data_IF_074955004833
#
_entry.id   IF_074955004833
#
_cell.length_a   1.000
_cell.length_b   1.000
_cell.length_c   1.000
_cell.angle_alpha   90.00
_cell.angle_beta   90.00
_cell.angle_gamma   90.00
#
_symmetry.space_group_name_H-M   'P 1'
#
loop_
_entity.id
_entity.type
_entity.pdbx_description
1 polymer ?
#
# COMPACT_ATOMS: atom_id res chain seq x y z
N UNK A 1 7.85 19.56 13.41
CA UNK A 1 7.48 18.89 12.17
C UNK A 1 8.01 17.56 12.65
N UNK A 2 7.10 16.53 13.21
CA UNK A 2 7.82 15.12 13.97
C UNK A 2 8.36 14.70 12.29
N UNK A 3 9.83 14.49 12.50
CA UNK A 3 10.05 13.38 11.56
C UNK A 3 10.04 12.18 12.28
N UNK A 4 8.43 11.58 11.80
CA UNK A 4 8.36 9.89 11.69
C UNK A 4 9.43 9.22 10.90
N UNK A 5 10.64 8.72 11.59
CA UNK A 5 11.38 8.14 11.05
C UNK A 5 11.22 7.27 9.92
N UNK A 6 11.43 7.63 8.80
CA UNK A 6 11.32 7.36 7.55
C UNK A 6 11.82 5.98 7.22
N UNK A 7 12.19 5.29 8.38
CA UNK A 7 12.83 4.02 8.71
C UNK A 7 12.23 2.75 8.15
N UNK A 8 11.21 1.85 8.11
CA UNK A 8 10.71 1.09 7.43
C UNK A 8 11.05 0.89 5.67
N UNK A 9 11.81 0.17 4.60
CA UNK A 9 11.84 -0.16 3.51
C UNK A 9 9.97 -0.05 3.43
N UNK A 10 8.98 -0.20 3.43
CA UNK A 10 7.79 -0.35 3.41
C UNK A 10 7.42 1.82 2.92
N UNK A 11 7.94 2.28 4.06
CA UNK A 11 8.06 4.07 3.69
C UNK A 11 8.85 4.42 2.63
N UNK A 12 9.79 3.69 2.34
CA UNK A 12 10.90 4.01 1.16
C UNK A 12 10.49 3.58 0.13
N UNK A 13 9.55 2.56 0.08
CA UNK A 13 8.76 1.41 -1.17
C UNK A 13 7.74 2.43 -1.46
N UNK A 14 6.93 3.10 -0.34
CA UNK A 14 5.61 3.54 -1.46
C UNK A 14 6.02 5.59 -1.63
N UNK A 15 6.92 6.01 -1.02
CA UNK A 15 7.08 7.11 -1.11
C UNK A 15 8.07 7.51 -2.74
N UNK A 16 9.40 6.10 -2.98
CA UNK A 16 9.54 6.13 -4.36
C UNK A 16 8.24 6.15 -5.46
N UNK A 17 7.35 5.60 -5.38
CA UNK A 17 6.28 6.10 -6.36
C UNK A 17 5.98 7.16 -6.70
N UNK A 18 6.01 8.05 -5.81
CA UNK A 18 5.53 9.60 -5.95
C UNK A 18 4.00 9.99 -6.30
N UNK A 19 3.09 8.46 -5.53
CA UNK A 19 1.85 9.01 -5.27
C UNK A 19 1.28 9.50 -4.37
N UNK A 20 0.69 9.71 -3.96
CA UNK A 20 0.13 10.27 -2.94
C UNK A 20 -0.32 9.11 -2.09
N UNK A 21 -0.37 8.82 -0.61
CA UNK A 21 -1.08 7.80 0.47
C UNK A 21 -2.60 7.49 -0.03
N UNK A 22 -3.32 8.54 0.07
CA UNK A 22 -4.34 8.32 -0.12
C UNK A 22 -5.02 7.55 -1.18
N UNK A 23 -3.83 6.84 -2.77
CA UNK A 23 -4.39 6.31 -4.00
C UNK A 23 -4.20 4.91 -3.21
N UNK A 24 -3.10 4.72 -2.20
CA UNK A 24 -3.79 3.16 -1.78
C UNK A 24 -4.42 2.57 -1.21
N UNK A 25 -5.19 1.43 -1.42
CA UNK A 25 -5.92 0.87 -0.54
C UNK A 25 -5.70 -0.61 -0.47
N UNK A 26 -6.09 -1.54 0.14
CA UNK A 26 -6.06 -2.74 0.14
C UNK A 26 -6.98 -3.81 -0.34
N UNK A 27 -7.44 -4.37 -1.14
CA UNK A 27 -8.26 -5.54 -1.37
C UNK A 27 -8.32 -6.86 -0.92
N UNK A 28 -9.08 -7.16 0.04
CA UNK A 28 -8.58 -8.81 0.68
C UNK A 28 -9.89 -9.25 0.11
N UNK A 29 -9.60 -10.68 -0.54
CA UNK A 29 -10.68 -11.44 -1.06
C UNK A 29 -9.96 -12.82 -0.04
N UNK A 30 -11.01 -13.79 0.17
CA UNK A 30 -11.10 -15.14 0.74
C UNK A 30 -9.93 -15.61 0.18
N UNK A 31 -9.40 -15.81 -0.11
CA UNK A 31 -8.34 -16.10 -0.74
C UNK A 31 -6.48 -15.51 -0.72
N UNK A 32 -6.77 -14.09 -0.62
CA UNK A 32 -5.43 -13.11 -0.93
C UNK A 32 -5.67 -11.62 -0.57
N UNK A 33 -4.73 -10.90 0.23
CA UNK A 33 -5.05 -9.83 0.35
C UNK A 33 -3.70 -8.58 -0.72
N UNK A 34 -4.68 -7.78 -1.79
CA UNK A 34 -3.39 -7.52 -3.12
C UNK A 34 -3.58 -5.87 -2.38
N UNK A 35 -2.56 -5.17 -2.24
CA UNK A 35 -2.17 -3.46 -2.17
C UNK A 35 -2.33 -2.85 -3.66
N UNK A 36 -3.92 -2.30 -3.80
CA UNK A 36 -3.85 -1.84 -5.14
C UNK A 36 -3.59 -0.08 -4.63
N UNK A 37 -3.76 0.76 -6.26
CA UNK A 37 -3.79 2.22 -6.27
C UNK A 37 -4.49 2.42 -7.27
N UNK A 38 -4.37 3.80 -7.01
CA UNK A 38 -5.37 4.65 -7.74
C UNK A 38 -4.19 5.78 -8.93
N UNK A 39 -4.34 5.49 -10.09
CA UNK A 39 -3.12 5.91 -11.09
C UNK A 39 -4.03 7.43 -10.73
N UNK A 40 -3.14 8.36 -11.39
CA UNK A 40 -3.55 10.04 -12.17
C UNK A 40 -5.02 10.00 -12.48
N UNK A 41 -4.85 8.47 -13.84
CA UNK A 41 -5.50 8.62 -15.08
C UNK A 41 -7.14 8.34 -14.20
N UNK A 42 -7.16 8.03 -12.90
CA UNK A 42 -8.34 7.37 -12.60
C UNK A 42 -8.56 5.83 -12.31
N UNK A 43 -7.54 5.47 -13.35
CA UNK A 43 -7.95 3.42 -12.97
C UNK A 43 -7.25 2.87 -11.87
N UNK A 44 -7.78 1.98 -11.29
CA UNK A 44 -6.99 1.15 -10.51
C UNK A 44 -6.33 -0.14 -10.80
N UNK A 45 -4.95 -0.04 -10.43
CA UNK A 45 -4.23 -1.25 -10.51
C UNK A 45 -3.51 -1.65 -8.99
N UNK A 46 -3.09 -3.20 -9.67
CA UNK A 46 -2.64 -4.06 -8.38
C UNK A 46 -0.53 -3.67 -8.51
N UNK A 47 -0.74 -3.26 -7.03
CA UNK A 47 0.80 -3.09 -6.56
C UNK A 47 1.52 -4.46 -6.93
N UNK A 48 2.44 -4.89 -8.05
CA UNK A 48 3.33 -6.08 -8.14
C UNK A 48 4.40 -5.44 -6.79
N UNK A 49 4.22 -6.59 -6.20
CA UNK A 49 5.45 -6.77 -4.86
C UNK A 49 5.56 -8.13 -5.06
N UNK A 50 6.89 -8.80 -5.76
CA UNK A 50 7.56 -10.12 -6.11
C UNK A 50 8.07 -10.68 -4.48
N UNK A 51 8.45 -9.87 -3.95
CA UNK A 51 9.04 -10.01 -2.30
C UNK A 51 7.83 -10.18 -1.13
N UNK A 52 8.16 -11.45 -0.80
CA UNK A 52 6.73 -11.69 0.59
C UNK A 52 6.85 -10.87 1.53
N UNK A 53 8.28 -10.87 1.86
CA UNK A 53 8.30 -9.77 3.46
C UNK A 53 8.50 -8.60 3.05
N UNK A 54 8.54 -7.80 1.90
CA UNK A 54 8.09 -6.72 2.03
C UNK A 54 6.64 -6.65 1.09
N UNK A 55 6.44 -7.10 1.02
CA UNK A 55 4.63 -7.20 0.71
C UNK A 55 3.62 -6.93 2.17
N UNK A 56 4.62 -8.02 3.09
CA UNK A 56 3.68 -7.84 4.40
C UNK A 56 4.29 -6.51 5.04
N UNK A 57 5.48 -6.09 4.90
CA UNK A 57 5.82 -5.03 5.64
C UNK A 57 5.31 -3.83 5.03
N UNK A 58 4.13 -3.72 3.91
CA UNK A 58 3.97 -2.42 2.85
C UNK A 58 2.55 -2.78 3.32
N UNK A 59 1.59 -4.09 3.64
CA UNK A 59 0.37 -3.91 3.72
C UNK A 59 0.22 -3.34 5.46
N UNK A 60 1.33 -3.80 6.51
CA UNK A 60 1.10 -3.79 7.45
C UNK A 60 1.28 -1.72 7.85
N UNK A 61 2.20 -1.35 6.87
CA UNK A 61 2.62 0.05 6.82
C UNK A 61 1.33 0.58 6.23
N UNK A 62 0.57 0.15 5.43
CA UNK A 62 -0.52 1.18 4.63
C UNK A 62 -1.71 0.89 5.71
N UNK A 63 -1.56 -0.31 6.64
CA UNK A 63 -2.72 0.07 7.51
C UNK A 63 -2.54 0.94 8.85
N UNK A 64 -1.46 0.88 9.08
CA UNK A 64 -0.72 2.08 9.96
C UNK A 64 -1.14 3.35 9.77
N UNK A 65 -1.15 3.22 8.44
CA UNK A 65 -1.43 5.16 8.00
C UNK A 65 -2.66 4.62 7.59
N UNK A 66 -3.57 3.85 8.16
CA UNK A 66 -5.26 4.23 7.65
C UNK A 66 -5.72 3.99 5.97
N UNK A 67 -5.17 3.58 5.51
CA UNK A 67 -5.26 2.92 3.99
C UNK A 67 -7.13 2.61 4.05
N UNK A 68 -7.97 2.59 2.97
CA UNK A 68 -8.94 2.07 3.06
C UNK A 68 -8.85 0.77 3.09
N UNK A 69 -9.60 -0.20 3.21
CA UNK A 69 -9.60 -1.82 2.68
C UNK A 69 -10.64 -2.23 2.81
N UNK A 70 -10.75 -2.66 1.58
CA UNK A 70 -11.83 -3.29 0.43
C UNK A 70 -11.90 -4.86 0.57
N UNK A 71 -13.23 -5.25 1.33
CA UNK A 71 -13.79 -7.07 1.38
C UNK A 71 -14.02 -6.91 -0.04
N UNK A 72 -13.64 -8.08 -0.86
CA UNK A 72 -14.39 -8.56 -1.96
C UNK A 72 -15.33 -9.78 -1.42
N UNK A 73 -16.46 -9.93 -1.72
CA UNK A 73 -17.22 -11.20 -0.90
C UNK A 73 -17.51 -12.06 -2.00
#
# INVERSE_FOLDING_TARGET
MNKLEMNSIADKFIADRGMPMSNYYIEVTPYSELICFKGEDGREYDLPISDETLAIAVKKRLRELGVKVVELK
#
